data_IF_069072111275
#
_entry.id   IF_069072111275
#
_cell.length_a   1.000
_cell.length_b   1.000
_cell.length_c   1.000
_cell.angle_alpha   90.00
_cell.angle_beta   90.00
_cell.angle_gamma   90.00
#
_symmetry.space_group_name_H-M   'P 1'
#
loop_
_entity.id
_entity.type
_entity.pdbx_description
1 polymer ?
#
# COMPACT_ATOMS: atom_id res chain seq x y z
N UNK A 1 0.03 17.24 4.47
CA UNK A 1 0.74 16.17 5.98
C UNK A 1 1.98 15.38 5.58
N UNK A 2 3.06 15.87 6.48
CA UNK A 2 4.51 15.45 6.06
C UNK A 2 4.51 13.78 6.28
N UNK A 3 4.97 13.50 5.15
CA UNK A 3 5.62 11.87 5.01
C UNK A 3 5.95 10.73 5.57
N UNK A 4 6.96 11.30 6.63
CA UNK A 4 7.41 10.38 7.92
C UNK A 4 6.25 10.63 8.72
N UNK A 5 5.61 11.41 9.18
CA UNK A 5 4.49 11.86 9.67
C UNK A 5 3.09 10.82 9.96
N UNK A 6 2.98 10.62 8.46
CA UNK A 6 2.01 9.42 8.14
C UNK A 6 2.63 8.27 8.55
N UNK A 7 3.94 8.12 8.12
CA UNK A 7 4.62 6.37 8.14
C UNK A 7 4.27 6.21 9.98
N UNK A 8 4.77 7.27 10.32
CA UNK A 8 4.57 6.71 11.92
C UNK A 8 3.28 6.44 13.04
N UNK A 9 2.64 7.46 11.77
CA UNK A 9 0.83 6.93 12.71
C UNK A 9 0.59 5.84 12.01
N UNK A 10 1.07 4.87 10.69
CA UNK A 10 0.54 3.69 10.31
C UNK A 10 1.18 2.88 11.60
N UNK A 11 2.85 2.82 11.53
CA UNK A 11 3.20 2.25 12.49
C UNK A 11 2.68 1.89 14.24
N UNK A 12 2.16 3.64 14.59
CA UNK A 12 1.34 3.07 15.49
C UNK A 12 -0.23 2.42 15.78
N UNK A 13 -0.62 2.44 14.41
CA UNK A 13 -2.26 2.11 14.38
C UNK A 13 -2.17 0.31 14.51
N UNK A 14 -0.95 -0.07 13.68
CA UNK A 14 -0.78 -1.33 13.90
C UNK A 14 0.41 -1.88 14.45
N UNK A 15 0.70 -1.52 15.34
CA UNK A 15 1.77 -2.05 17.10
C UNK A 15 0.03 -2.23 18.09
N UNK A 16 -0.30 -3.10 17.73
CA UNK A 16 -1.02 -3.35 18.56
C UNK A 16 -0.80 -3.88 20.11
N UNK A 17 -1.28 -3.38 21.27
CA UNK A 17 -0.50 -3.81 22.95
C UNK A 17 0.39 -3.07 22.94
N UNK A 18 0.94 -1.85 21.91
CA UNK A 18 1.83 -1.16 22.54
C UNK A 18 3.13 -1.69 22.30
N UNK A 19 3.49 -3.06 21.77
CA UNK A 19 4.94 -3.65 21.89
C UNK A 19 5.89 -2.81 21.69
N UNK A 20 5.99 -2.01 20.82
CA UNK A 20 6.81 -1.21 19.82
C UNK A 20 7.68 -2.04 18.93
N UNK A 21 6.61 -2.87 18.26
CA UNK A 21 7.86 -3.42 17.02
C UNK A 21 6.39 -4.39 16.08
N UNK A 22 6.49 -4.50 14.73
CA UNK A 22 5.35 -4.98 14.03
C UNK A 22 6.09 -6.18 13.69
N UNK A 23 4.97 -7.40 13.69
CA UNK A 23 5.39 -8.57 13.39
C UNK A 23 5.24 -8.95 11.88
N UNK A 24 5.21 -10.24 11.53
CA UNK A 24 4.92 -10.21 9.61
C UNK A 24 3.39 -9.86 9.72
N UNK A 25 2.32 -9.85 10.58
CA UNK A 25 0.90 -10.08 10.21
C UNK A 25 1.05 -8.31 10.02
N UNK A 26 1.44 -7.99 10.81
CA UNK A 26 0.76 -6.40 11.51
C UNK A 26 1.86 -5.45 10.04
N UNK A 27 3.00 -5.80 9.90
CA UNK A 27 3.82 -5.29 8.73
C UNK A 27 2.84 -5.21 7.44
N UNK A 28 2.02 -6.72 7.18
CA UNK A 28 1.67 -6.52 6.12
C UNK A 28 0.36 -5.58 5.79
N UNK A 29 -0.83 -5.59 7.01
CA UNK A 29 -1.85 -4.48 7.56
C UNK A 29 -0.53 -3.29 7.49
N UNK A 30 0.20 -2.60 8.18
CA UNK A 30 0.51 -1.30 7.80
C UNK A 30 0.74 -1.18 6.09
N UNK A 31 1.70 -2.09 5.61
CA UNK A 31 2.06 -1.67 4.24
C UNK A 31 0.58 -1.50 3.20
N UNK A 32 0.07 -2.75 3.74
CA UNK A 32 -1.53 -2.27 3.03
C UNK A 32 -2.50 -1.28 3.05
N UNK A 33 -2.20 -1.00 4.27
CA UNK A 33 -2.55 0.60 4.84
C UNK A 33 -1.73 1.89 4.37
N UNK A 34 -0.40 1.95 4.19
CA UNK A 34 0.36 2.56 3.37
C UNK A 34 -0.07 3.15 2.00
N UNK A 35 0.44 1.87 1.28
CA UNK A 35 0.45 1.82 -0.25
C UNK A 35 -0.89 1.41 -1.28
N UNK A 36 -2.45 1.51 0.10
CA UNK A 36 -3.26 1.20 -0.86
C UNK A 36 -3.05 -0.51 -1.41
N UNK A 37 -2.07 -1.35 -1.71
CA UNK A 37 -1.71 -2.29 -1.89
C UNK A 37 -1.55 -3.42 -1.11
N UNK A 38 -2.02 -4.63 -1.08
CA UNK A 38 -1.35 -5.56 -1.26
C UNK A 38 0.21 -6.19 -0.90
N UNK A 39 0.90 -6.17 -0.02
CA UNK A 39 2.25 -6.43 -0.46
C UNK A 39 2.41 -8.06 -0.71
N UNK A 40 3.52 -8.18 -1.28
CA UNK A 40 4.00 -9.63 -1.77
C UNK A 40 4.36 -10.53 -0.80
N UNK A 41 4.46 -11.96 -0.69
CA UNK A 41 4.91 -12.58 0.53
C UNK A 41 6.66 -12.25 0.29
N UNK A 42 7.59 -12.49 -0.75
CA UNK A 42 8.58 -12.31 -1.45
C UNK A 42 8.62 -11.24 -0.77
N UNK A 43 8.10 -9.37 -1.03
CA UNK A 43 8.44 -8.55 -0.42
C UNK A 43 8.21 -8.25 1.05
N UNK A 44 7.59 -8.83 1.49
CA UNK A 44 7.61 -8.77 3.44
C UNK A 44 8.93 -9.39 3.72
N UNK A 45 8.94 -10.69 3.12
CA UNK A 45 10.04 -11.82 3.81
C UNK A 45 11.46 -10.59 3.67
N UNK A 46 11.76 -9.82 2.10
CA UNK A 46 13.06 -8.52 2.33
C UNK A 46 12.91 -7.53 3.26
N UNK A 47 11.55 -7.27 3.49
CA UNK A 47 11.88 -6.19 4.67
C UNK A 47 12.42 -6.71 5.92
N UNK A 48 11.60 -8.28 6.14
CA UNK A 48 11.90 -8.71 7.49
C UNK A 48 13.31 -8.91 7.60
N UNK A 49 13.72 -9.43 6.35
CA UNK A 49 15.40 -9.95 6.30
C UNK A 49 16.37 -8.52 6.44
N UNK A 50 16.11 -7.57 5.93
CA UNK A 50 16.68 -6.32 6.23
C UNK A 50 16.57 -5.93 7.62
N UNK A 51 15.26 -5.53 8.61
CA UNK A 51 15.20 -5.56 9.93
C UNK A 51 16.19 -6.24 10.96
N UNK A 52 15.98 -7.52 10.35
CA UNK A 52 17.20 -8.57 10.63
C UNK A 52 18.53 -8.38 11.06
N UNK A 53 19.11 -8.29 9.74
CA UNK A 53 20.27 -7.80 9.34
C UNK A 53 20.70 -7.03 10.07
N UNK A 54 19.79 -5.55 10.66
CA UNK A 54 20.07 -3.91 11.37
C UNK A 54 20.64 -4.80 12.66
N UNK A 55 19.35 -5.57 12.90
CA UNK A 55 19.73 -5.70 14.68
C UNK A 55 20.58 -6.80 15.25
N UNK A 56 21.29 -7.74 14.21
CA UNK A 56 22.57 -8.61 14.38
C UNK A 56 23.85 -7.39 14.03
N UNK A 57 23.92 -6.50 12.96
CA UNK A 57 24.90 -5.80 13.15
C UNK A 57 25.12 -4.78 14.21
N UNK A 58 23.72 -4.21 14.86
CA UNK A 58 23.71 -3.38 16.46
C UNK A 58 24.25 -4.59 17.40
N UNK A 59 24.18 -5.96 17.14
CA UNK A 59 24.70 -6.14 18.89
C UNK A 59 26.06 -6.61 18.35
N UNK A 60 26.29 -6.97 16.70
CA UNK A 60 27.69 -7.26 16.68
C UNK A 60 28.80 -5.76 17.14
N UNK A 61 28.39 -4.55 16.76
CA UNK A 61 28.80 -3.77 17.31
C UNK A 61 29.04 -2.92 18.77
N UNK A 62 28.01 -3.82 19.39
CA UNK A 62 27.81 -3.30 21.32
C UNK A 62 28.91 -4.05 21.46
N UNK A 63 29.07 -5.82 21.34
CA UNK A 63 30.06 -6.64 21.72
C UNK A 63 31.52 -6.21 21.40
N UNK A 64 31.95 -5.37 20.16
CA UNK A 64 33.28 -4.58 19.82
C UNK A 64 33.66 -3.85 20.58
N UNK A 65 32.78 -3.23 21.10
CA UNK A 65 32.71 -2.42 22.02
C UNK A 65 33.38 -2.49 23.57
N UNK A 66 33.03 -3.62 23.91
CA UNK A 66 33.26 -4.10 25.27
C UNK A 66 34.40 -5.42 25.18
N UNK A 67 35.45 -5.09 25.19
CA UNK A 67 36.89 -5.85 25.09
C UNK A 67 36.77 -5.50 26.57
N UNK A 68 36.50 -6.36 27.93
CA UNK A 68 37.31 -7.05 28.49
C UNK A 68 36.51 -8.54 29.23
N UNK A 69 37.14 -9.43 29.54
CA UNK A 69 36.79 -10.79 29.97
C UNK A 69 35.91 -11.36 29.34
N UNK A 70 36.38 -12.36 28.98
CA UNK A 70 36.28 -13.67 28.41
C UNK A 70 35.37 -14.58 29.81
N UNK A 71 34.01 -14.76 28.87
CA UNK A 71 33.33 -16.02 29.22
C UNK A 71 32.86 -16.91 28.35
N UNK A 72 33.49 -18.48 28.00
CA UNK A 72 32.66 -19.21 26.78
C UNK A 72 31.20 -19.50 27.35
N UNK A 73 30.33 -19.33 27.91
CA UNK A 73 28.81 -19.87 27.81
C UNK A 73 28.35 -19.69 26.59
N UNK A 74 27.55 -21.06 26.13
CA UNK A 74 26.90 -21.06 24.69
C UNK A 74 25.73 -20.21 24.51
N UNK A 75 25.97 -19.96 23.19
CA UNK A 75 24.91 -18.87 22.40
C UNK A 75 24.21 -20.65 22.05
N UNK A 76 22.96 -20.31 23.50
CA UNK A 76 21.68 -21.15 23.32
C UNK A 76 21.45 -20.97 22.06
N UNK A 77 20.99 -21.74 21.18
CA UNK A 77 20.15 -21.48 19.77
C UNK A 77 18.60 -21.19 20.16
N UNK A 78 18.49 -19.49 20.96
CA UNK A 78 17.06 -19.05 20.85
C UNK A 78 16.53 -18.73 19.99
N UNK A 79 16.11 -19.22 19.53
CA UNK A 79 14.83 -19.21 18.49
C UNK A 79 14.40 -18.16 18.39
N UNK A 80 14.87 -17.09 18.08
CA UNK A 80 14.34 -15.59 18.04
C UNK A 80 12.39 -15.98 17.10
N UNK A 81 11.89 -15.97 18.16
CA UNK A 81 10.64 -15.85 18.51
C UNK A 81 9.90 -14.49 17.12
N UNK A 82 9.82 -15.27 15.81
CA UNK A 82 9.17 -14.12 14.77
C UNK A 82 10.05 -12.66 14.48
N UNK A 83 10.40 -12.82 13.04
CA UNK A 83 11.03 -11.52 12.88
C UNK A 83 10.18 -10.04 13.53
N UNK A 84 10.79 -9.56 14.10
CA UNK A 84 9.96 -7.98 14.79
C UNK A 84 10.81 -6.81 13.76
N UNK A 85 10.30 -5.46 13.82
CA UNK A 85 10.14 -4.61 13.22
C UNK A 85 10.01 -3.32 13.96
N UNK A 86 11.14 -2.55 14.09
CA UNK A 86 10.97 -1.61 15.00
C UNK A 86 10.74 -0.29 14.12
N UNK A 87 10.37 0.70 14.89
CA UNK A 87 9.68 2.27 14.24
C UNK A 87 10.73 2.45 13.58
N UNK A 88 11.98 3.23 13.63
CA UNK A 88 12.95 3.51 12.86
C UNK A 88 13.43 3.15 11.65
N UNK A 89 13.30 1.91 11.82
CA UNK A 89 13.70 0.74 10.73
C UNK A 89 11.96 0.70 9.57
N UNK A 90 11.59 0.61 10.28
CA UNK A 90 10.17 0.46 9.26
C UNK A 90 10.05 2.05 8.91
N UNK A 91 10.18 3.27 9.02
CA UNK A 91 9.80 4.43 9.19
C UNK A 91 11.06 4.52 7.71
N UNK A 92 12.49 4.29 7.86
CA UNK A 92 13.32 4.02 7.03
C UNK A 92 12.96 3.83 5.47
N UNK A 93 12.63 2.49 5.95
CA UNK A 93 12.06 1.61 4.39
C UNK A 93 10.88 2.25 4.05
N UNK A 94 10.05 2.25 4.68
CA UNK A 94 8.77 2.99 4.07
C UNK A 94 8.91 4.34 3.41
N UNK A 95 9.46 4.97 4.16
CA UNK A 95 9.55 6.41 3.15
C UNK A 95 10.43 6.13 2.17
N UNK A 96 11.62 5.59 2.12
CA UNK A 96 12.35 4.88 0.63
C UNK A 96 11.61 4.58 -0.54
N UNK A 97 10.54 3.71 0.43
CA UNK A 97 9.43 3.23 -0.89
C UNK A 97 8.50 4.34 -1.27
N UNK A 98 8.21 5.07 -0.56
CA UNK A 98 7.04 5.66 -0.63
C UNK A 98 7.85 6.86 -1.80
N UNK A 99 8.78 7.00 -1.72
CA UNK A 99 10.14 8.14 -2.55
C UNK A 99 10.12 7.59 -3.82
N UNK A 100 9.69 6.31 -4.25
CA UNK A 100 9.69 5.29 -5.37
C UNK A 100 8.04 4.62 -6.18
N UNK A 101 7.43 5.11 -5.23
CA UNK A 101 5.93 5.20 -5.54
C UNK A 101 5.75 6.16 -6.82
N UNK A 102 5.57 5.46 -7.83
CA UNK A 102 5.01 6.53 -8.99
C UNK A 102 3.59 6.17 -9.38
N UNK A 103 2.57 7.64 -8.81
CA UNK A 103 0.81 7.40 -8.57
C UNK A 103 0.81 7.07 -9.93
N UNK A 104 1.50 7.37 -10.90
CA UNK A 104 0.98 7.50 -12.22
C UNK A 104 1.19 5.92 -13.09
N UNK A 105 2.50 5.29 -12.38
CA UNK A 105 2.27 3.60 -12.85
C UNK A 105 1.02 2.99 -11.92
N UNK A 106 0.56 3.25 -10.92
CA UNK A 106 -0.37 2.49 -9.96
C UNK A 106 -1.84 2.64 -10.67
N UNK A 107 -1.80 4.42 -11.40
CA UNK A 107 -2.98 5.03 -12.17
C UNK A 107 -3.19 3.64 -13.05
N UNK A 108 -1.73 3.32 -14.28
CA UNK A 108 -2.09 2.59 -15.46
C UNK A 108 -2.51 1.14 -14.97
N UNK A 109 -1.89 0.42 -13.56
CA UNK A 109 -1.87 -1.02 -13.10
C UNK A 109 -3.37 -0.94 -13.08
N UNK A 110 -3.72 0.03 -12.56
CA UNK A 110 -5.65 -0.16 -11.93
C UNK A 110 -6.53 -0.11 -13.36
N UNK A 111 -5.71 0.90 -13.95
CA UNK A 111 -6.83 0.99 -15.59
C UNK A 111 -6.33 -0.73 -16.23
N UNK A 112 -5.17 -0.89 -15.95
CA UNK A 112 -4.69 -1.92 -17.23
C UNK A 112 -5.67 -3.41 -16.38
N UNK A 113 -6.11 -3.54 -15.34
CA UNK A 113 -6.78 -4.38 -14.37
C UNK A 113 -7.83 -4.07 -14.62
N UNK A 114 -8.98 -3.44 -14.91
CA UNK A 114 -10.04 -3.28 -15.38
C UNK A 114 -10.09 -3.21 -17.06
N UNK A 115 -9.37 -3.07 -17.59
CA UNK A 115 -8.73 -3.47 -19.58
C UNK A 115 -8.52 -4.55 -19.50
N UNK A 116 -9.77 -5.58 -18.95
CA UNK A 116 -9.68 -6.89 -19.32
C UNK A 116 -9.21 -7.84 -20.50
N UNK A 117 -9.46 -7.00 -21.55
CA UNK A 117 -9.49 -7.12 -23.08
C UNK A 117 -8.00 -6.00 -23.51
N UNK A 118 -7.85 -5.75 -23.19
CA UNK A 118 -6.44 -4.81 -23.21
C UNK A 118 -6.55 -4.02 -24.62
N UNK A 119 -7.81 -3.23 -24.56
CA UNK A 119 -8.51 -2.68 -25.35
C UNK A 119 -7.67 -1.14 -25.49
N UNK A 120 -7.57 -0.24 -24.72
CA UNK A 120 -6.82 0.82 -24.02
C UNK A 120 -8.16 1.63 -23.94
N UNK A 121 -9.08 1.13 -23.20
CA UNK A 121 -10.45 1.62 -22.85
C UNK A 121 -11.37 1.07 -22.48
N UNK A 122 -12.03 1.58 -21.29
CA UNK A 122 -13.28 0.48 -20.33
C UNK A 122 -14.64 0.83 -21.23
N UNK A 123 -15.33 0.13 -21.41
CA UNK A 123 -16.67 0.25 -21.83
C UNK A 123 -17.64 -0.28 -20.60
N UNK A 124 -19.23 0.13 -20.69
CA UNK A 124 -20.03 -0.08 -20.11
C UNK A 124 -20.07 -1.48 -19.42
N UNK A 125 -19.98 -2.22 -20.03
CA UNK A 125 -19.45 -3.62 -19.55
C UNK A 125 -18.59 -4.53 -19.00
N UNK A 126 -17.31 -3.63 -18.88
CA UNK A 126 -16.57 -4.22 -18.20
C UNK A 126 -16.49 -3.28 -17.02
N UNK A 127 -16.96 -1.86 -16.84
CA UNK A 127 -17.46 -1.38 -15.60
C UNK A 127 -18.48 -2.06 -14.90
N UNK A 128 -19.63 -2.43 -15.50
CA UNK A 128 -20.57 -3.48 -15.06
C UNK A 128 -20.25 -4.81 -14.11
N UNK A 129 -19.62 -5.20 -15.10
CA UNK A 129 -18.59 -6.30 -14.19
C UNK A 129 -17.78 -6.20 -13.19
N UNK A 130 -16.91 -5.16 -13.30
CA UNK A 130 -15.85 -4.83 -12.14
C UNK A 130 -16.82 -4.45 -11.03
N UNK A 131 -17.86 -3.65 -10.73
CA UNK A 131 -18.82 -3.35 -9.68
C UNK A 131 -19.57 -4.01 -9.33
N UNK A 132 -19.79 -5.46 -10.07
CA UNK A 132 -20.24 -6.30 -9.66
C UNK A 132 -19.88 -7.27 -8.71
N UNK A 133 -18.33 -7.53 -9.03
CA UNK A 133 -17.44 -8.30 -8.19
C UNK A 133 -16.64 -7.63 -7.35
N UNK A 134 -16.65 -6.35 -6.93
CA UNK A 134 -16.09 -5.76 -5.88
C UNK A 134 -17.13 -5.21 -4.95
N UNK A 135 -18.21 -4.78 -5.54
CA UNK A 135 -19.41 -4.53 -4.71
C UNK A 135 -20.60 -4.61 -5.23
N UNK A 136 -21.10 -5.83 -5.43
CA UNK A 136 -22.20 -6.44 -5.69
C UNK A 136 -24.08 -5.87 -5.48
N UNK A 137 -23.73 -5.14 -4.32
CA UNK A 137 -24.92 -4.07 -3.85
C UNK A 137 -25.43 -2.87 -4.89
N UNK A 138 -24.16 -2.64 -5.73
CA UNK A 138 -24.43 -1.33 -6.31
C UNK A 138 -25.43 -1.92 -7.91
N UNK A 139 -26.38 -1.11 -7.89
CA UNK A 139 -27.13 -1.67 -9.02
C UNK A 139 -26.63 -0.68 -10.79
N UNK A 140 -27.22 -1.93 -11.04
CA UNK A 140 -26.34 -1.16 -12.81
C UNK A 140 -26.74 -0.30 -13.23
N UNK A 141 -27.96 0.55 -12.61
CA UNK A 141 -28.13 2.07 -13.23
C UNK A 141 -27.27 2.90 -12.36
N UNK A 142 -26.64 2.98 -11.01
CA UNK A 142 -25.81 3.45 -10.74
C UNK A 142 -24.35 3.49 -11.36
N UNK A 143 -24.10 2.45 -11.65
CA UNK A 143 -22.65 2.01 -12.30
C UNK A 143 -22.96 2.52 -14.05
N UNK A 144 -23.91 2.72 -14.10
CA UNK A 144 -24.60 3.52 -15.70
C UNK A 144 -24.24 5.22 -15.26
N UNK A 145 -24.68 5.45 -14.12
CA UNK A 145 -24.94 6.82 -14.76
C UNK A 145 -23.19 7.86 -14.00
N UNK A 146 -22.51 6.55 -12.84
CA UNK A 146 -21.28 6.61 -12.96
C UNK A 146 -20.77 6.88 -14.17
N UNK A 147 -20.61 5.90 -15.21
CA UNK A 147 -19.96 5.95 -16.27
C UNK A 147 -20.36 6.78 -17.43
N UNK A 148 -21.64 7.11 -17.65
CA UNK A 148 -21.47 8.74 -18.27
C UNK A 148 -21.15 9.71 -17.50
N UNK A 149 -20.64 9.62 -16.38
CA UNK A 149 -20.17 11.38 -15.52
C UNK A 149 -18.61 10.90 -16.02
N UNK A 150 -18.06 9.86 -16.48
CA UNK A 150 -16.82 9.68 -16.73
C UNK A 150 -16.70 9.59 -18.24
N UNK A 151 -17.40 8.99 -19.13
CA UNK A 151 -17.39 9.49 -20.36
C UNK A 151 -17.66 11.06 -20.69
N UNK A 152 -15.92 11.41 -20.70
CA UNK A 152 -16.22 13.35 -21.10
C UNK A 152 -16.13 13.31 -22.32
N UNK A 153 -16.22 12.58 -23.51
CA UNK A 153 -16.38 13.17 -25.00
C UNK A 153 -17.50 12.27 -25.54
N UNK A 154 -18.38 11.54 -24.44
CA UNK A 154 -19.76 10.56 -24.82
C UNK A 154 -19.36 9.44 -26.35
N UNK A 155 -18.02 9.14 -26.23
CA UNK A 155 -17.76 8.06 -26.97
C UNK A 155 -18.27 6.80 -26.39
N UNK A 156 -19.02 6.11 -25.70
CA UNK A 156 -19.12 5.03 -24.84
C UNK A 156 -18.21 4.48 -24.07
N UNK A 157 -17.08 4.95 -24.13
CA UNK A 157 -15.85 4.05 -23.62
C UNK A 157 -15.58 5.68 -22.72
N UNK A 158 -14.58 4.78 -21.49
CA UNK A 158 -13.31 5.33 -21.14
C UNK A 158 -12.37 5.00 -21.03
N UNK A 159 -11.42 6.35 -21.69
CA UNK A 159 -10.06 6.35 -22.08
C UNK A 159 -9.11 6.32 -20.49
N UNK A 160 -8.14 6.35 -20.87
CA UNK A 160 -7.13 6.06 -19.59
C UNK A 160 -6.78 7.82 -19.33
N UNK A 161 -7.09 8.68 -20.28
CA UNK A 161 -7.43 10.01 -19.80
C UNK A 161 -8.68 10.99 -18.73
N UNK A 162 -9.50 9.81 -19.34
CA UNK A 162 -11.20 9.93 -18.26
C UNK A 162 -10.95 9.33 -17.15
N UNK A 163 -10.03 8.28 -17.07
CA UNK A 163 -9.76 7.75 -15.97
C UNK A 163 -9.04 8.25 -14.47
N UNK A 164 -8.10 8.91 -15.39
CA UNK A 164 -7.38 9.85 -14.45
C UNK A 164 -8.07 10.67 -13.48
N UNK A 165 -8.93 11.34 -14.85
CA UNK A 165 -9.62 12.72 -14.21
C UNK A 165 -10.98 11.94 -13.42
N UNK A 166 -11.21 10.84 -13.63
CA UNK A 166 -12.40 10.07 -12.30
C UNK A 166 -11.53 9.98 -10.96
N UNK A 167 -10.71 9.27 -11.24
CA UNK A 167 -9.56 8.82 -9.62
C UNK A 167 -8.94 9.70 -9.00
N UNK A 168 -8.16 11.11 -9.90
CA UNK A 168 -7.75 12.11 -9.03
C UNK A 168 -8.50 13.08 -8.98
N UNK A 169 -9.70 13.19 -8.93
CA UNK A 169 -10.67 13.62 -8.42
C UNK A 169 -10.77 15.42 -8.55
N UNK A 170 -10.49 15.88 -10.19
CA UNK A 170 -10.53 17.26 -10.41
C UNK A 170 -11.85 17.88 -10.37
N UNK A 171 -12.61 17.87 -9.31
CA UNK A 171 -14.11 18.69 -9.38
C UNK A 171 -15.22 18.38 -10.27
N UNK A 172 -15.63 17.30 -9.19
CA UNK A 172 -17.00 17.35 -9.55
C UNK A 172 -17.71 18.12 -7.97
N UNK A 173 -17.75 19.60 -8.82
CA UNK A 173 -18.32 20.82 -8.26
C UNK A 173 -19.90 20.51 -7.67
N UNK A 174 -20.37 20.35 -6.77
CA UNK A 174 -21.33 19.36 -6.12
C UNK A 174 -22.77 20.56 -7.06
N UNK A 175 -22.57 21.67 -7.40
CA UNK A 175 -23.26 22.60 -7.76
C UNK A 175 -23.94 22.68 -8.76
N UNK A 176 -23.98 21.88 -9.75
CA UNK A 176 -24.72 21.86 -10.56
C UNK A 176 -25.97 20.69 -11.27
N UNK A 177 -26.80 20.46 -10.02
CA UNK A 177 -28.43 20.30 -10.00
C UNK A 177 -29.01 21.35 -10.37
N UNK A 178 -30.03 21.31 -10.92
CA UNK A 178 -31.75 21.84 -10.96
C UNK A 178 -30.79 23.83 -11.93
N UNK A 179 -31.20 23.32 -12.98
CA UNK A 179 -31.98 24.51 -13.91
C UNK A 179 -33.15 24.13 -14.77
N UNK A 180 -34.07 23.85 -14.37
CA UNK A 180 -34.85 23.46 -15.03
C UNK A 180 -35.28 23.21 -16.15
#
# INVERSE_FOLDING_TARGET
MDKLSTVRACFRDFDKGNKGFLNKHDLKFAMAALFGIRPTKFEVEQILSIAKDYVIRLEQDRQKNSETVHDNSGLEDTEIEGARIYEPIFAQIMMSKLELVDEDDILRQVFCAFDVGCRGFLTFEDALRAFQYVSPKISPQVVHDAFCFGDSDNDGRIGYADFVKIIKGTHLNPQRRYHY
#
